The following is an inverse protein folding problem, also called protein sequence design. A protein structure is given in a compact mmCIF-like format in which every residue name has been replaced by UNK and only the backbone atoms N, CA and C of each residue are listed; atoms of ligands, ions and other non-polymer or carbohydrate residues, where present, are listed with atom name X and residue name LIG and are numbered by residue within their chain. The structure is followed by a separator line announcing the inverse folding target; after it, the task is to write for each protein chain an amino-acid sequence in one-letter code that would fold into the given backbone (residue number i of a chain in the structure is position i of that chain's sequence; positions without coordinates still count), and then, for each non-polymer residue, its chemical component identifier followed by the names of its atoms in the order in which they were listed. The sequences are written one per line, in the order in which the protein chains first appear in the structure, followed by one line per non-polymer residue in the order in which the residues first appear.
data_IF_926336387543
#
_entry.id   IF_926336387543
#
_cell.length_a   1.000
_cell.length_b   1.000
_cell.length_c   1.000
_cell.angle_alpha   90.00
_cell.angle_beta   90.00
_cell.angle_gamma   90.00
#
_symmetry.space_group_name_H-M   'P 1'
#
loop_
_entity.id
_entity.type
_entity.pdbx_description
1 polymer ?
#
# COMPACT_ATOMS: atom_id res chain seq x y z
N UNK A 1 -22.68 -25.32 -9.58
CA UNK A 1 -21.24 -24.67 -10.02
C UNK A 1 -21.56 -23.79 -10.70
N UNK A 2 -21.32 -22.37 -10.03
CA UNK A 2 -21.84 -21.08 -11.44
C UNK A 2 -20.64 -20.84 -11.77
N UNK A 3 -20.46 -20.88 -12.81
CA UNK A 3 -19.51 -20.71 -13.85
C UNK A 3 -19.09 -19.58 -14.01
N UNK A 4 -17.93 -19.14 -13.18
CA UNK A 4 -17.39 -17.82 -13.13
C UNK A 4 -17.49 -17.46 -14.20
N UNK A 5 -17.33 -15.85 -14.51
CA UNK A 5 -17.73 -14.84 -15.92
C UNK A 5 -16.35 -15.42 -16.35
N UNK A 6 -16.29 -15.27 -17.69
CA UNK A 6 -15.00 -15.99 -18.75
C UNK A 6 -14.24 -14.14 -18.49
N UNK A 7 -13.23 -14.64 -17.65
CA UNK A 7 -11.90 -13.29 -17.63
C UNK A 7 -12.00 -13.73 -19.16
N UNK A 8 -11.74 -11.80 -19.58
CA UNK A 8 -10.93 -11.48 -20.86
C UNK A 8 -9.14 -12.15 -20.47
N UNK A 9 -8.67 -12.42 -21.47
CA UNK A 9 -7.13 -12.63 -21.93
C UNK A 9 -6.79 -11.22 -22.12
N UNK A 10 -6.94 -10.39 -21.96
CA UNK A 10 -6.39 -8.83 -22.28
C UNK A 10 -6.34 -8.50 -20.48
N UNK A 11 -7.62 -9.16 -19.90
CA UNK A 11 -7.76 -8.72 -18.37
C UNK A 11 -6.57 -9.35 -17.76
N UNK A 12 -6.39 -10.35 -17.81
CA UNK A 12 -5.12 -10.89 -17.55
C UNK A 12 -4.08 -10.25 -17.77
N UNK A 13 -3.70 -10.19 -18.92
CA UNK A 13 -2.49 -9.52 -19.49
C UNK A 13 -2.03 -7.81 -18.77
N UNK A 14 -3.03 -7.22 -18.71
CA UNK A 14 -3.36 -6.36 -18.19
C UNK A 14 -2.96 -6.37 -16.17
N UNK A 15 -3.77 -7.35 -15.55
CA UNK A 15 -3.07 -7.24 -14.44
C UNK A 15 -1.61 -7.68 -13.92
N UNK A 16 -1.23 -8.62 -15.10
CA UNK A 16 0.03 -9.08 -15.30
C UNK A 16 0.92 -7.76 -15.33
N UNK A 17 0.79 -6.87 -16.06
CA UNK A 17 1.38 -5.83 -16.29
C UNK A 17 1.74 -4.78 -14.92
N UNK A 18 0.39 -4.61 -14.56
CA UNK A 18 0.26 -3.82 -13.32
C UNK A 18 0.63 -4.59 -12.01
N UNK A 19 0.80 -5.50 -12.10
CA UNK A 19 1.55 -6.16 -10.69
C UNK A 19 2.87 -6.50 -10.85
N UNK A 20 3.23 -6.44 -12.13
CA UNK A 20 4.65 -6.23 -12.31
C UNK A 20 5.41 -4.92 -12.02
N UNK A 21 4.58 -3.90 -12.43
CA UNK A 21 5.07 -2.61 -12.35
C UNK A 21 5.19 -1.96 -11.02
N UNK A 22 3.64 -2.47 -10.02
CA UNK A 22 3.81 -2.11 -8.58
C UNK A 22 4.81 -3.18 -7.62
N UNK A 23 5.20 -4.02 -7.77
CA UNK A 23 5.66 -4.40 -7.35
C UNK A 23 7.60 -3.91 -7.87
N UNK A 24 7.55 -3.66 -8.36
CA UNK A 24 8.90 -3.08 -8.90
C UNK A 24 9.15 -1.68 -8.45
N UNK A 25 7.83 -0.97 -7.96
CA UNK A 25 7.12 0.22 -7.47
C UNK A 25 7.50 0.07 -6.03
N UNK A 26 7.37 -0.90 -5.43
CA UNK A 26 7.53 -1.59 -4.06
C UNK A 26 8.83 -1.69 -3.81
N UNK A 27 10.25 -2.19 -4.66
CA UNK A 27 11.34 -2.14 -4.61
C UNK A 27 11.83 -0.83 -4.77
N UNK A 28 11.80 -0.27 -5.65
CA UNK A 28 12.40 1.04 -5.81
C UNK A 28 12.59 2.04 -4.65
N UNK A 29 11.91 2.29 -3.30
CA UNK A 29 11.93 3.03 -2.70
C UNK A 29 13.20 2.45 -1.68
N UNK A 30 13.44 1.09 -1.85
CA UNK A 30 14.14 -0.07 -1.13
C UNK A 30 15.80 0.09 -1.84
N UNK A 31 15.77 0.31 -2.87
CA UNK A 31 16.91 0.54 -3.67
C UNK A 31 17.28 1.73 -3.44
N UNK A 32 16.42 2.78 -3.79
CA UNK A 32 16.57 4.30 -4.16
C UNK A 32 17.26 5.19 -2.63
N UNK A 33 16.54 4.64 -1.27
CA UNK A 33 17.49 4.53 -0.45
C UNK A 33 18.39 4.90 -0.25
N UNK A 34 18.99 4.10 -0.41
CA UNK A 34 20.83 3.70 -0.78
C UNK A 34 21.60 5.04 -1.27
N UNK A 35 21.08 5.56 -2.13
CA UNK A 35 21.41 7.06 -2.79
C UNK A 35 20.97 8.03 -2.07
N UNK A 36 19.48 7.71 -1.95
CA UNK A 36 18.90 9.56 -1.51
C UNK A 36 18.10 9.09 -0.28
N UNK A 37 18.51 8.95 0.97
CA UNK A 37 17.84 8.45 2.66
C UNK A 37 16.84 9.42 2.44
N UNK A 38 17.07 10.91 2.07
CA UNK A 38 15.97 11.77 3.21
C UNK A 38 14.83 11.78 1.89
N UNK A 39 15.08 10.83 0.50
CA UNK A 39 13.34 10.91 -0.05
C UNK A 39 12.32 10.09 0.06
N UNK A 40 12.96 9.27 0.32
CA UNK A 40 11.96 7.74 0.82
C UNK A 40 11.92 7.79 2.51
N UNK A 41 10.88 6.77 2.75
CA UNK A 41 10.52 6.74 4.23
C UNK A 41 11.97 6.72 5.53
N UNK A 42 12.82 7.22 5.38
CA UNK A 42 14.13 6.56 5.94
C UNK A 42 15.60 7.84 6.40
N UNK A 43 15.03 8.92 6.95
CA UNK A 43 15.38 10.38 7.50
C UNK A 43 15.14 10.38 9.04
N UNK A 44 15.49 10.32 9.89
CA UNK A 44 16.46 9.37 10.35
C UNK A 44 15.75 8.51 11.75
N UNK A 45 15.03 7.18 11.11
CA UNK A 45 14.71 6.29 12.18
C UNK A 45 15.68 5.61 12.48
N UNK A 46 15.20 4.86 13.68
CA UNK A 46 16.70 3.82 14.41
C UNK A 46 16.26 2.68 13.26
N UNK A 47 17.74 2.47 12.74
CA UNK A 47 18.01 0.96 11.69
C UNK A 47 16.63 -0.02 11.54
N UNK A 48 16.56 -0.30 12.94
CA UNK A 48 15.04 -1.34 12.78
C UNK A 48 14.06 -1.12 12.29
N UNK A 49 13.79 -0.08 12.52
CA UNK A 49 12.72 0.60 11.61
C UNK A 49 12.68 0.50 10.22
N UNK A 50 13.41 1.45 9.94
CA UNK A 50 14.31 0.90 8.32
C UNK A 50 14.44 -0.52 7.63
N UNK A 51 15.07 -1.40 8.44
CA UNK A 51 14.97 -2.68 7.92
C UNK A 51 13.74 -3.37 7.80
N UNK A 52 12.67 -3.12 8.97
CA UNK A 52 11.16 -3.73 9.57
C UNK A 52 10.52 -2.91 7.87
N UNK A 53 10.32 -1.32 7.20
CA UNK A 53 9.99 -1.16 6.44
C UNK A 53 9.99 -1.72 5.10
N UNK A 54 11.62 -1.99 4.82
CA UNK A 54 12.38 -2.36 3.61
C UNK A 54 11.74 -3.68 3.38
N UNK A 55 11.47 -4.79 4.39
CA UNK A 55 11.07 -6.09 4.46
C UNK A 55 9.95 -6.23 4.12
N UNK A 56 8.73 -5.27 4.47
CA UNK A 56 7.42 -5.50 4.41
C UNK A 56 7.41 -5.08 2.99
N UNK A 57 8.19 -3.82 2.57
CA UNK A 57 7.81 -3.14 1.06
C UNK A 57 8.31 -4.62 0.17
N UNK A 58 9.33 -5.22 0.40
CA UNK A 58 10.11 -5.85 -0.27
C UNK A 58 9.01 -7.18 -0.17
N UNK A 59 8.42 -8.10 0.54
CA UNK A 59 7.49 -9.15 0.93
C UNK A 59 6.22 -8.43 0.02
N UNK A 60 5.88 -7.30 0.25
CA UNK A 60 4.89 -7.25 -0.74
C UNK A 60 4.61 -7.18 -2.30
N UNK A 61 6.47 -6.56 -2.46
CA UNK A 61 6.38 -6.74 -3.70
C UNK A 61 6.52 -8.50 -4.34
N UNK A 62 7.19 -9.18 -3.64
CA UNK A 62 7.18 -10.74 -3.87
C UNK A 62 5.96 -11.25 -3.97
N UNK A 63 5.12 -11.30 -3.01
CA UNK A 63 3.74 -11.66 -2.95
C UNK A 63 3.23 -11.14 -4.03
N UNK A 64 3.13 -9.72 -4.55
CA UNK A 64 2.66 -9.79 -5.71
C UNK A 64 2.58 -10.19 -6.90
N UNK A 65 4.45 -10.90 -7.02
CA UNK A 65 5.04 -11.25 -8.11
C UNK A 65 4.08 -12.60 -8.14
N UNK A 66 4.50 -13.46 -6.54
CA UNK A 66 3.82 -15.00 -6.76
C UNK A 66 2.33 -15.03 -7.39
N UNK A 67 1.60 -13.94 -7.08
CA UNK A 67 -0.15 -13.92 -7.02
C UNK A 67 0.53 -13.54 -8.95
N UNK A 68 1.20 -13.13 -9.45
CA UNK A 68 0.95 -13.15 -11.32
C UNK A 68 0.98 -14.31 -11.79
N UNK A 69 1.28 -15.82 -11.55
CA UNK A 69 0.99 -17.23 -12.00
C UNK A 69 -0.52 -17.40 -12.16
N UNK A 70 -1.21 -17.16 -11.50
CA UNK A 70 -3.27 -17.04 -11.54
C UNK A 70 -3.75 -15.70 -11.43
N UNK A 71 -3.65 -14.59 -12.01
CA UNK A 71 -3.86 -13.52 -11.19
C UNK A 71 -5.76 -13.26 -10.88
N UNK A 72 -6.31 -14.50 -11.93
CA UNK A 72 -7.96 -14.70 -11.32
C UNK A 72 -8.23 -14.96 -9.77
N UNK A 73 -7.62 -16.28 -9.53
CA UNK A 73 -7.60 -17.11 -8.35
C UNK A 73 -6.88 -16.17 -7.28
N UNK A 74 -5.58 -15.62 -7.67
CA UNK A 74 -5.13 -14.80 -6.51
C UNK A 74 -5.68 -13.44 -6.53
N UNK A 75 -6.57 -12.72 -7.05
CA UNK A 75 -7.39 -11.36 -6.86
C UNK A 75 -7.17 -11.19 -5.74
N UNK A 76 -7.55 -11.57 -4.74
CA UNK A 76 -7.40 -11.41 -3.67
C UNK A 76 -6.03 -10.88 -3.07
N UNK A 77 -4.99 -10.75 -3.52
CA UNK A 77 -3.83 -10.41 -3.28
C UNK A 77 -3.44 -9.14 -3.82
N UNK A 78 -4.19 -9.11 -4.74
CA UNK A 78 -4.09 -7.48 -5.01
C UNK A 78 -4.90 -6.64 -4.24
N UNK A 79 -6.19 -7.05 -4.13
CA UNK A 79 -6.88 -6.25 -2.67
C UNK A 79 -6.29 -5.93 -1.63
N UNK A 80 -5.53 -7.21 -0.94
CA UNK A 80 -5.21 -6.94 0.04
C UNK A 80 -3.45 -5.91 0.31
N UNK A 81 -2.41 -6.24 -0.60
CA UNK A 81 -1.84 -5.37 -0.61
C UNK A 81 -1.99 -4.23 -1.40
N UNK A 82 -3.28 -3.82 -1.84
CA UNK A 82 -4.12 -2.26 -2.28
C UNK A 82 -4.30 -1.27 -0.81
N UNK A 83 -4.91 -2.05 -0.47
CA UNK A 83 -5.54 -1.56 1.24
C UNK A 83 -4.09 -1.41 1.69
N UNK A 84 -3.40 -2.29 2.41
CA UNK A 84 -1.93 -1.96 3.17
C UNK A 84 -1.32 -1.32 2.58
N UNK A 85 -1.30 -0.81 0.90
CA UNK A 85 -0.33 0.36 0.41
C UNK A 85 -1.44 1.88 0.79
N UNK A 86 -2.64 1.52 0.44
CA UNK A 86 -3.36 2.46 0.91
C UNK A 86 -3.18 3.09 2.55
N UNK A 87 -3.11 2.32 3.52
CA UNK A 87 -3.29 1.96 4.74
C UNK A 87 -1.81 2.98 5.13
N UNK A 88 -0.57 2.34 4.45
CA UNK A 88 0.67 2.74 4.44
C UNK A 88 0.54 4.51 3.93
N UNK A 89 0.24 4.95 3.10
CA UNK A 89 -0.15 6.33 2.39
C UNK A 89 -0.75 7.26 3.04
N UNK A 90 -2.31 6.57 4.18
CA UNK A 90 -2.67 7.48 4.73
C UNK A 90 -2.04 7.81 6.11
N UNK A 91 -1.59 6.96 6.54
CA UNK A 91 -0.07 6.96 7.70
C UNK A 91 0.70 7.72 7.61
N UNK A 92 1.55 7.97 6.31
CA UNK A 92 2.23 8.65 5.67
C UNK A 92 1.60 10.47 5.89
N UNK A 93 0.69 10.61 5.27
CA UNK A 93 0.04 11.89 5.27
C UNK A 93 -0.18 12.42 7.01
N UNK A 94 -0.64 11.39 7.23
CA UNK A 94 -1.06 11.84 9.01
C UNK A 94 0.49 12.13 9.78
N UNK A 95 1.57 11.83 9.47
CA UNK A 95 3.05 12.19 9.93
C UNK A 95 3.30 13.32 9.24
N UNK A 96 2.99 14.01 7.90
CA UNK A 96 3.02 14.87 7.70
C UNK A 96 2.31 15.91 8.18
N UNK A 97 1.74 15.57 8.43
CA UNK A 97 0.29 16.90 8.88
C UNK A 97 0.41 17.01 10.37
N UNK A 98 0.69 15.98 10.99
CA UNK A 98 1.06 15.96 12.58
C UNK A 98 2.34 15.62 13.46
N UNK A 99 2.97 15.16 12.65
CA UNK A 99 4.37 14.56 13.18
C UNK A 99 5.43 15.91 12.53
N UNK A 100 5.29 16.61 11.60
CA UNK A 100 6.48 17.44 11.20
C UNK A 100 7.07 16.32 10.20
N UNK A 101 6.67 15.51 9.28
CA UNK A 101 7.54 14.78 8.95
C UNK A 101 8.27 15.47 7.44
N UNK A 102 9.22 15.07 6.70
CA UNK A 102 9.78 15.95 5.86
C UNK A 102 8.87 15.86 4.65
N UNK A 103 8.66 17.35 3.90
CA UNK A 103 8.05 17.72 3.09
C UNK A 103 8.15 16.98 1.53
N UNK A 104 9.21 16.63 1.34
CA UNK A 104 9.75 16.02 0.75
C UNK A 104 8.56 14.44 0.30
N UNK A 105 8.19 14.07 1.06
CA UNK A 105 7.15 12.83 1.03
C UNK A 105 6.14 13.40 0.45
N UNK A 106 5.22 14.24 0.54
CA UNK A 106 4.54 15.15 -0.68
C UNK A 106 4.62 14.72 -2.20
N UNK A 107 5.85 14.56 -2.44
CA UNK A 107 6.25 14.72 -3.73
C UNK A 107 6.45 13.13 -4.13
N UNK A 108 6.83 12.40 -3.36
CA UNK A 108 7.14 11.18 -3.54
C UNK A 108 6.61 10.00 -3.32
N UNK A 109 6.73 9.53 -1.48
CA UNK A 109 5.79 8.77 -1.22
C UNK A 109 4.77 8.79 -1.33
N UNK A 110 4.09 9.98 -0.98
CA UNK A 110 2.62 9.86 -1.35
C UNK A 110 2.02 9.39 -2.42
N UNK A 111 2.30 10.01 -3.39
CA UNK A 111 1.65 9.99 -4.84
C UNK A 111 2.30 8.52 -5.38
N UNK A 112 3.31 8.53 -4.99
CA UNK A 112 3.85 6.62 -5.23
C UNK A 112 3.04 5.67 -4.45
N UNK A 113 2.29 5.45 -2.93
CA UNK A 113 2.02 4.90 -2.38
C UNK A 113 0.50 4.76 -3.28
N UNK A 114 -0.11 6.36 -3.19
CA UNK A 114 -1.29 6.11 -3.73
C UNK A 114 -1.75 5.55 -5.11
N UNK A 115 -0.56 5.89 -5.71
CA UNK A 115 -0.76 5.52 -7.55
C UNK A 115 -0.90 3.52 -7.01
N UNK A 116 0.18 3.15 -6.29
CA UNK A 116 0.11 1.65 -6.48
C UNK A 116 -1.21 1.26 -5.81
N UNK A 117 -2.00 1.92 -4.86
CA UNK A 117 -3.47 1.47 -4.36
C UNK A 117 -4.21 1.53 -5.33
N UNK A 118 -4.45 2.77 -5.82
CA UNK A 118 -5.09 3.01 -7.00
C UNK A 118 -5.15 1.73 -8.16
N UNK A 119 -3.97 1.62 -8.86
CA UNK A 119 -3.78 0.71 -9.29
C UNK A 119 -4.53 -0.79 -9.35
N UNK A 120 -3.61 -1.36 -8.13
CA UNK A 120 -3.97 -2.80 -7.62
C UNK A 120 -6.09 -2.75 -7.33
N UNK A 121 -6.37 -2.15 -6.65
CA UNK A 121 -7.64 -2.08 -6.45
C UNK A 121 -8.36 -1.97 -7.80
N UNK A 122 -7.97 -0.83 -8.81
CA UNK A 122 -8.60 -1.08 -9.77
C UNK A 122 -8.85 -2.36 -10.79
N UNK A 123 -7.20 -2.87 -10.80
CA UNK A 123 -7.22 -4.17 -11.16
C UNK A 123 -7.96 -5.43 -10.08
N UNK A 124 -8.24 -5.25 -9.39
CA UNK A 124 -9.02 -6.07 -8.38
C UNK A 124 -9.84 -6.18 -8.83
N UNK A 125 -10.89 -5.13 -9.16
CA UNK A 125 -12.02 -4.69 -9.40
C UNK A 125 -12.40 -5.30 -10.73
N UNK A 126 -11.32 -5.12 -12.00
CA UNK A 126 -11.53 -5.27 -12.95
C UNK A 126 -11.43 -7.07 -13.03
N UNK A 127 -10.72 -7.80 -11.98
CA UNK A 127 -10.56 -9.62 -11.98
C UNK A 127 -12.10 -10.26 -11.37
N UNK A 128 -12.46 -9.36 -10.47
CA UNK A 128 -13.53 -10.00 -9.22
C UNK A 128 -14.64 -8.61 -9.39
N UNK A 129 -15.65 -8.69 -9.56
CA UNK A 129 -17.02 -7.85 -9.04
C UNK A 129 -16.43 -7.78 -7.13
N UNK A 130 -16.24 -7.14 -6.80
CA UNK A 130 -16.22 -6.83 -5.36
C UNK A 130 -17.57 -6.44 -4.65
N UNK A 131 -18.23 -7.07 -3.46
CA UNK A 131 -19.51 -6.33 -3.34
C UNK A 131 -19.26 -5.43 -2.60
N UNK A 132 -20.46 -4.08 -2.75
CA UNK A 132 -20.17 -2.94 -2.61
C UNK A 132 -19.90 -2.32 -1.28
N UNK A 133 -20.64 -3.16 -0.58
CA UNK A 133 -19.97 -3.09 1.02
C UNK A 133 -18.70 -3.50 1.67
N UNK A 134 -17.65 -4.47 1.08
CA UNK A 134 -16.47 -4.51 0.88
C UNK A 134 -15.64 -3.52 0.52
N UNK A 135 -15.82 -2.38 -0.43
CA UNK A 135 -15.94 -1.85 -1.32
C UNK A 135 -15.71 -0.35 -0.05
N UNK A 136 -16.47 -0.38 0.13
CA UNK A 136 -16.92 0.77 1.12
C UNK A 136 -16.20 0.73 2.48
N UNK A 137 -15.78 -0.62 3.04
CA UNK A 137 -15.79 -0.69 4.11
C UNK A 137 -13.70 -0.86 4.01
N UNK A 138 -13.13 -0.69 3.30
CA UNK A 138 -11.70 -0.93 2.53
C UNK A 138 -11.62 0.53 2.68
N UNK A 139 -12.67 1.47 1.75
CA UNK A 139 -12.01 3.06 1.91
C UNK A 139 -12.22 3.51 2.95
N UNK A 140 -13.21 3.14 3.52
CA UNK A 140 -13.49 3.50 5.45
C UNK A 140 -12.23 3.21 6.30
N UNK A 141 -11.87 2.04 6.17
CA UNK A 141 -10.33 1.58 6.51
C UNK A 141 -9.54 2.42 6.67
N UNK A 142 -8.87 3.03 5.21
CA UNK A 142 -7.83 4.09 4.96
C UNK A 142 -8.21 5.28 5.50
N UNK A 143 -9.44 5.76 5.30
CA UNK A 143 -9.90 7.06 5.42
C UNK A 143 -10.13 7.22 7.08
N UNK A 144 -9.85 6.19 7.92
CA UNK A 144 -10.24 6.39 9.36
C UNK A 144 -9.14 6.31 9.53
N UNK A 145 -7.96 5.99 9.34
CA UNK A 145 -6.29 5.49 9.82
C UNK A 145 -6.47 6.80 10.04
N UNK A 146 -5.82 7.77 10.00
CA UNK A 146 -5.52 9.00 10.39
C UNK A 146 -5.97 9.14 11.78
N UNK A 147 -7.60 9.27 12.00
CA UNK A 147 -8.13 9.12 12.94
C UNK A 147 -8.12 8.26 13.87
N UNK A 148 -7.72 7.04 13.69
CA UNK A 148 -7.23 5.90 14.60
C UNK A 148 -5.38 6.26 14.74
N UNK A 149 -5.21 7.12 14.52
CA UNK A 149 -3.57 7.15 14.71
C UNK A 149 -3.41 8.46 15.85
N UNK A 150 -4.14 9.42 15.31
CA UNK A 150 -5.00 10.33 16.55
C UNK A 150 -5.43 10.08 17.64
N UNK A 151 -6.29 9.31 18.13
CA UNK A 151 -6.90 9.00 18.96
C UNK A 151 -5.63 7.91 19.75
N UNK A 152 -4.98 6.96 19.12
CA UNK A 152 -4.09 6.25 19.90
C UNK A 152 -2.66 7.10 20.58
N UNK A 153 -2.42 8.21 19.77
CA UNK A 153 -1.07 9.22 20.21
C UNK A 153 -1.69 10.22 21.59
N UNK A 154 -3.33 10.69 21.07
CA UNK A 154 -4.27 11.23 22.33
C UNK A 154 -3.92 10.46 23.89
N UNK A 155 -4.31 8.74 23.26
CA UNK A 155 -4.18 8.29 24.48
C UNK A 155 -2.74 7.67 25.16
N UNK A 156 -1.91 7.59 24.43
CA UNK A 156 -0.75 7.41 24.88
C UNK A 156 -0.01 8.73 25.28
N UNK A 157 -0.56 9.91 24.91
CA UNK A 157 0.03 11.13 25.74
C UNK A 157 -0.52 11.29 27.32
N UNK A 158 -1.89 10.42 27.40
CA UNK A 158 -2.43 10.98 28.46
C UNK A 158 -2.41 9.84 29.62
N UNK A 159 -1.85 8.64 28.84
CA UNK A 159 -1.69 7.56 29.99
C UNK A 159 -0.33 7.18 30.27
N UNK A 160 0.81 7.62 29.05
CA UNK A 160 2.17 6.81 29.13
C UNK A 160 3.61 8.09 29.09
N UNK A 161 2.94 9.48 28.88
CA UNK A 161 3.80 10.26 29.22
C UNK A 161 3.00 11.68 29.55
N UNK A 162 2.35 11.49 30.66
CA UNK A 162 1.55 12.63 31.25
C UNK A 162 2.31 14.58 31.10
#
# INVERSE_FOLDING_TARGET
MERQPHISTATLRGARAVGIVCAALFFAPVILSLAFPDLFLYAPYHRTYERMLGTILGALGIGLLLALRDPARNAGVFAVIGLTAGSLDAATIYSLVFDDAASSHWLTTVPLLAAIAVALVVTYTRLRRPHPVVVRIVIAAVALLPVALYLHDAAYRAFVKP
#
